data_IF_755217503669
#
_entry.id   IF_755217503669
#
_cell.length_a   1.000
_cell.length_b   1.000
_cell.length_c   1.000
_cell.angle_alpha   90.00
_cell.angle_beta   90.00
_cell.angle_gamma   90.00
#
_symmetry.space_group_name_H-M   'P 1'
#
loop_
_entity.id
_entity.type
_entity.pdbx_description
1 polymer ?
#
# COMPACT_ATOMS: atom_id res chain seq x y z
N UNK A 1 -12.79 -0.80 -12.64
CA UNK A 1 -12.21 0.44 -12.51
C UNK A 1 -12.19 1.77 -14.09
N UNK A 2 -11.21 0.95 -14.92
CA UNK A 2 -11.13 1.30 -16.01
C UNK A 2 -12.38 1.88 -16.76
N UNK A 3 -13.75 1.00 -16.96
CA UNK A 3 -14.79 0.58 -17.50
C UNK A 3 -16.12 1.66 -16.82
N UNK A 4 -15.58 2.05 -15.88
CA UNK A 4 -16.08 3.23 -15.07
C UNK A 4 -15.85 4.94 -14.68
N UNK A 5 -14.54 4.83 -15.30
CA UNK A 5 -14.05 6.57 -15.42
C UNK A 5 -12.84 6.26 -15.63
N UNK A 6 -11.95 7.46 -15.86
CA UNK A 6 -10.77 7.55 -15.90
C UNK A 6 -10.27 7.62 -14.91
N UNK A 7 -9.39 6.42 -14.32
CA UNK A 7 -8.90 6.33 -13.37
C UNK A 7 -7.03 5.85 -13.31
N UNK A 8 -6.00 6.21 -13.10
CA UNK A 8 -5.05 5.28 -13.07
C UNK A 8 -4.99 4.59 -11.35
N UNK A 9 -4.66 3.00 -12.28
CA UNK A 9 -4.51 1.88 -11.11
C UNK A 9 -3.10 1.19 -11.23
N UNK A 10 -2.52 1.15 -9.90
CA UNK A 10 -1.15 0.95 -9.35
C UNK A 10 -1.36 -0.20 -8.82
N UNK A 11 -0.47 -1.19 -9.74
CA UNK A 11 -0.80 -2.55 -8.90
C UNK A 11 0.76 -2.24 -7.65
N UNK A 12 0.54 -2.80 -6.78
CA UNK A 12 2.11 -3.03 -5.76
C UNK A 12 2.32 -4.45 -5.50
N UNK A 13 3.02 -4.86 -6.20
CA UNK A 13 3.68 -6.79 -6.32
C UNK A 13 4.51 -6.63 -5.20
N UNK A 14 3.92 -7.43 -4.37
CA UNK A 14 5.10 -8.19 -3.20
C UNK A 14 5.02 -9.60 -3.16
N UNK A 15 4.75 -10.39 -3.94
CA UNK A 15 4.39 -11.47 -4.10
C UNK A 15 5.23 -12.56 -3.35
N UNK A 16 7.04 -11.75 -3.78
CA UNK A 16 7.77 -12.50 -3.42
C UNK A 16 8.28 -12.48 -1.94
N UNK A 17 7.91 -11.40 -1.07
CA UNK A 17 7.35 -10.77 0.30
C UNK A 17 6.24 -11.81 1.10
N UNK A 18 5.38 -12.56 0.26
CA UNK A 18 3.96 -12.79 0.92
C UNK A 18 4.15 -14.42 0.51
N UNK A 19 5.17 -14.96 -0.33
CA UNK A 19 5.32 -16.67 -0.30
C UNK A 19 5.12 -17.36 0.32
N UNK A 20 4.53 -18.38 0.21
CA UNK A 20 4.00 -19.56 1.39
C UNK A 20 4.94 -20.68 0.99
N UNK A 21 5.56 -21.60 2.41
CA UNK A 21 4.85 -21.75 3.02
C UNK A 21 4.86 -20.81 4.41
N UNK A 22 5.67 -19.85 4.40
CA UNK A 22 6.33 -18.78 5.23
C UNK A 22 5.00 -18.04 5.65
N UNK A 23 4.13 -18.30 6.20
CA UNK A 23 3.10 -17.41 6.39
C UNK A 23 3.77 -16.28 7.86
N UNK A 24 3.88 -16.62 8.67
CA UNK A 24 4.55 -15.94 9.55
C UNK A 24 5.42 -14.49 9.26
N UNK A 25 5.95 -15.17 8.61
CA UNK A 25 7.34 -13.89 7.41
C UNK A 25 6.31 -13.14 6.60
N UNK A 26 5.22 -13.68 6.22
CA UNK A 26 4.31 -12.80 4.95
C UNK A 26 3.79 -11.65 5.82
N UNK A 27 3.18 -12.32 7.14
CA UNK A 27 2.75 -11.20 8.31
C UNK A 27 3.71 -9.93 8.73
N UNK A 28 4.80 -10.34 8.79
CA UNK A 28 5.46 -9.80 9.96
C UNK A 28 6.17 -8.55 8.53
N UNK A 29 6.03 -9.24 7.08
CA UNK A 29 6.50 -8.30 5.75
C UNK A 29 5.48 -7.28 5.16
N UNK A 30 4.20 -7.40 5.85
CA UNK A 30 3.10 -6.19 6.07
C UNK A 30 3.73 -4.92 6.07
N UNK A 31 4.14 -4.82 7.46
CA UNK A 31 4.76 -3.80 7.55
C UNK A 31 5.48 -3.26 7.54
N UNK A 32 6.40 -4.00 6.16
CA UNK A 32 7.97 -3.40 5.54
C UNK A 32 6.93 -2.83 4.31
N UNK A 33 6.07 -3.54 3.62
CA UNK A 33 5.57 -3.22 2.51
C UNK A 33 4.83 -1.70 2.99
N UNK A 34 3.79 -1.95 3.64
CA UNK A 34 3.32 -0.86 4.18
C UNK A 34 4.09 0.70 3.87
N UNK A 35 5.24 0.50 4.47
CA UNK A 35 5.87 1.63 4.80
C UNK A 35 6.66 2.32 3.16
N UNK A 36 6.84 0.55 2.89
CA UNK A 36 7.66 1.73 1.05
C UNK A 36 6.27 1.96 0.41
N UNK A 37 5.03 1.44 0.31
CA UNK A 37 3.83 2.29 -0.16
C UNK A 37 3.70 3.11 0.14
N UNK A 38 3.79 3.42 2.07
CA UNK A 38 3.65 4.77 2.50
C UNK A 38 4.29 5.92 2.07
N UNK A 39 6.00 6.05 1.46
CA UNK A 39 6.70 7.01 0.84
C UNK A 39 6.56 6.61 -0.71
N UNK A 40 5.96 5.75 -1.12
CA UNK A 40 5.13 5.75 -2.72
C UNK A 40 4.21 6.99 -2.74
N UNK A 41 3.19 6.79 -1.72
CA UNK A 41 2.05 7.64 -1.43
C UNK A 41 2.75 9.04 -1.29
N UNK A 42 3.77 9.42 -0.44
CA UNK A 42 3.96 11.03 -0.24
C UNK A 42 4.99 10.90 -1.58
N UNK A 43 5.73 10.49 -1.94
CA UNK A 43 6.39 11.18 -3.13
C UNK A 43 5.32 11.02 -3.87
N UNK A 44 4.30 10.19 -4.64
CA UNK A 44 3.05 10.64 -5.55
C UNK A 44 2.43 12.01 -5.08
N UNK A 45 2.08 12.76 -4.02
CA UNK A 45 1.25 13.52 -3.34
C UNK A 45 2.80 14.52 -3.91
N UNK A 46 3.56 14.93 -3.65
CA UNK A 46 4.75 16.08 -3.87
C UNK A 46 4.61 15.89 -5.43
N UNK A 47 4.77 15.36 -6.24
CA UNK A 47 4.85 15.21 -7.51
C UNK A 47 3.80 15.53 -8.35
N UNK A 48 2.45 15.03 -8.46
CA UNK A 48 1.32 15.31 -8.94
C UNK A 48 -0.35 14.68 -7.77
N UNK A 49 -0.02 13.84 -7.12
CA UNK A 49 -1.45 13.25 -6.84
C UNK A 49 -1.72 13.67 -5.33
N UNK A 50 -2.56 14.62 -5.06
CA UNK A 50 -2.97 14.51 -3.78
C UNK A 50 -3.53 13.80 -2.91
N UNK A 51 -3.31 13.43 -1.64
CA UNK A 51 -3.82 11.91 -0.74
C UNK A 51 -5.07 12.13 -1.26
N UNK A 52 -5.78 12.97 -1.12
CA UNK A 52 -7.54 12.92 -1.34
C UNK A 52 -7.90 12.48 -2.14
N UNK A 53 -7.26 12.60 -3.40
CA UNK A 53 -7.63 11.48 -4.65
C UNK A 53 -7.19 9.91 -4.43
N UNK A 54 -6.91 9.63 -3.76
CA UNK A 54 -6.37 8.09 -3.53
C UNK A 54 -6.85 6.95 -3.13
N UNK A 55 -7.01 6.02 -3.71
CA UNK A 55 -7.76 5.07 -2.36
C UNK A 55 -7.31 3.62 -2.56
N UNK A 56 -7.01 3.32 -1.62
CA UNK A 56 -5.86 1.83 -1.40
C UNK A 56 -6.90 0.68 -1.13
N UNK A 57 -6.56 -0.26 -1.59
CA UNK A 57 -7.34 -1.32 -1.59
C UNK A 57 -6.68 -2.53 -1.29
N UNK A 58 -6.78 -3.17 0.28
CA UNK A 58 -6.02 -4.50 -0.10
C UNK A 58 -6.68 -5.60 0.59
N UNK A 59 -6.09 -6.89 0.17
CA UNK A 59 -7.26 -7.87 0.00
C UNK A 59 -6.16 -9.20 1.33
N UNK A 60 -6.58 -9.75 2.02
CA UNK A 60 -6.10 -10.74 3.00
C UNK A 60 -4.92 -9.57 4.00
N UNK A 61 -3.75 -10.14 3.58
CA UNK A 61 -2.60 -9.88 4.06
C UNK A 61 -2.08 -8.22 3.48
N UNK A 62 -2.89 -8.18 2.57
CA UNK A 62 -2.75 -6.78 1.39
C UNK A 62 -3.14 -5.67 2.27
N UNK A 63 -4.08 -5.65 3.33
CA UNK A 63 -5.06 -4.85 3.89
C UNK A 63 -4.16 -4.72 5.22
N UNK A 64 -3.60 -5.75 5.80
CA UNK A 64 -2.73 -5.08 6.76
C UNK A 64 -1.54 -4.09 6.47
N UNK A 65 -0.69 -4.25 4.93
CA UNK A 65 -0.22 -3.74 4.51
C UNK A 65 -0.61 -2.25 4.32
N UNK A 66 -1.77 -2.48 3.57
CA UNK A 66 -3.00 -0.94 3.52
C UNK A 66 -2.61 -0.14 4.79
N UNK A 67 -2.67 -0.86 5.96
CA UNK A 67 -3.45 -0.19 7.08
C UNK A 67 -1.91 0.35 7.96
N UNK A 68 -0.76 -0.35 7.60
CA UNK A 68 0.69 0.35 8.30
C UNK A 68 0.92 1.31 6.96
N UNK A 69 0.79 1.22 5.70
CA UNK A 69 1.02 2.31 5.21
C UNK A 69 -0.11 3.38 5.57
N UNK A 70 -1.09 3.50 5.76
CA UNK A 70 -1.95 4.68 6.69
C UNK A 70 -1.05 5.26 7.67
N UNK A 71 -0.71 4.43 8.83
CA UNK A 71 0.13 4.15 10.05
C UNK A 71 1.02 5.25 9.36
N UNK A 72 1.86 4.84 8.84
CA UNK A 72 3.14 5.45 8.14
C UNK A 72 3.36 7.32 7.86
N UNK A 73 2.07 7.49 7.37
CA UNK A 73 1.25 9.20 6.73
C UNK A 73 0.99 9.32 8.00
N UNK A 74 0.65 9.33 8.78
CA UNK A 74 0.07 9.64 10.15
C UNK A 74 1.03 10.43 10.35
N UNK A 75 0.71 11.82 11.41
CA UNK A 75 1.46 12.67 12.44
C UNK A 75 2.48 11.28 13.61
N UNK A 76 3.38 11.32 13.41
CA UNK A 76 3.62 10.71 15.11
C UNK A 76 3.92 11.28 16.17
N UNK A 77 3.46 10.94 17.10
CA UNK A 77 3.33 11.40 18.73
C UNK A 77 4.53 11.48 19.12
#
# INVERSE_FOLDING_TARGET
YLKRGNYNVILVDWGRLAALPWYITAVRNTKQVGRHVGRFVEWLNDVAVPMSMLHVIGFSLGAEAAGFMGKSLAPQK
#
